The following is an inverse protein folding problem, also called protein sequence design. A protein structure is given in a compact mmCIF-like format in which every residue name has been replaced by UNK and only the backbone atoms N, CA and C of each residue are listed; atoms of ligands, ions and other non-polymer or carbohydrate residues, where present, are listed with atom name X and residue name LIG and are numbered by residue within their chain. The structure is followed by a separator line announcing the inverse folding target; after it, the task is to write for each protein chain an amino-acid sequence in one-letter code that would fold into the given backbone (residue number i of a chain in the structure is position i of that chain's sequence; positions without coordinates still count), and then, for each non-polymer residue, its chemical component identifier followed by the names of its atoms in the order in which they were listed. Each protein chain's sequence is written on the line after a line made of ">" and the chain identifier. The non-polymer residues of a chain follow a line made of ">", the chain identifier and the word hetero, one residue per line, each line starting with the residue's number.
data_IF_748531548575
#
_entry.id   IF_748531548575
#
_cell.length_a   1.000
_cell.length_b   1.000
_cell.length_c   1.000
_cell.angle_alpha   90.00
_cell.angle_beta   90.00
_cell.angle_gamma   90.00
#
_symmetry.space_group_name_H-M   'P 1'
#
loop_
_entity.id
_entity.type
_entity.pdbx_description
1 polymer ?
#
# COMPACT_ATOMS: atom_id res chain seq x y z
N UNK A 1 7.91 -6.20 -20.64
CA UNK A 1 8.44 -6.20 -19.19
C UNK A 1 9.52 -7.61 -19.31
N UNK A 2 10.93 -7.79 -19.55
CA UNK A 2 11.27 -9.31 -19.84
C UNK A 2 11.16 -10.24 -18.39
N UNK A 3 11.25 -11.36 -18.66
CA UNK A 3 11.12 -12.46 -17.15
C UNK A 3 12.40 -12.27 -16.77
N UNK A 4 11.66 -11.81 -15.27
CA UNK A 4 12.77 -11.29 -14.03
C UNK A 4 12.65 -12.93 -13.95
N UNK A 5 14.39 -12.79 -14.15
CA UNK A 5 15.55 -13.55 -13.47
C UNK A 5 15.57 -13.73 -12.37
N UNK A 6 15.32 -14.50 -11.05
CA UNK A 6 15.50 -14.83 -9.78
C UNK A 6 16.92 -14.08 -9.57
N UNK A 7 17.96 -13.41 -8.82
CA UNK A 7 18.61 -13.17 -8.35
C UNK A 7 19.25 -14.19 -6.83
N UNK A 8 20.32 -14.47 -6.49
CA UNK A 8 20.82 -15.29 -5.44
C UNK A 8 20.01 -14.49 -3.99
N UNK A 9 19.49 -15.04 -3.23
CA UNK A 9 18.97 -14.19 -2.39
C UNK A 9 17.49 -13.92 -2.17
N UNK A 10 16.76 -13.30 -3.25
CA UNK A 10 15.59 -12.57 -3.63
C UNK A 10 14.91 -14.09 -4.41
N UNK A 11 13.68 -14.31 -3.27
CA UNK A 11 12.71 -14.76 -3.40
C UNK A 11 11.65 -13.96 -4.07
N UNK A 12 11.20 -14.36 -5.15
CA UNK A 12 10.20 -14.05 -5.54
C UNK A 12 9.02 -14.79 -5.65
N UNK A 13 8.19 -14.47 -4.63
CA UNK A 13 6.91 -15.09 -4.39
C UNK A 13 6.06 -15.08 -5.33
N UNK A 14 5.10 -15.95 -6.12
CA UNK A 14 3.73 -15.99 -6.80
C UNK A 14 2.46 -15.31 -5.68
N UNK A 15 2.01 -14.97 -6.26
CA UNK A 15 0.54 -14.08 -5.59
C UNK A 15 -0.63 -15.35 -4.87
N UNK A 16 -0.29 -16.14 -5.62
CA UNK A 16 -0.98 -17.62 -5.47
C UNK A 16 -1.43 -18.55 -3.78
N UNK A 17 0.18 -17.90 -3.17
CA UNK A 17 0.56 -18.18 -1.90
C UNK A 17 -0.07 -17.00 -1.28
N UNK A 18 -1.22 -17.40 -0.16
CA UNK A 18 -1.31 -16.63 1.08
C UNK A 18 -0.70 -17.14 2.70
N UNK A 19 0.10 -16.70 3.51
CA UNK A 19 1.07 -16.43 4.35
C UNK A 19 0.51 -15.81 5.74
N UNK A 20 0.53 -16.27 6.80
CA UNK A 20 -0.45 -15.95 8.25
C UNK A 20 0.38 -14.54 8.34
N UNK A 21 1.34 -14.73 8.08
CA UNK A 21 2.26 -13.04 8.75
C UNK A 21 2.78 -12.06 7.58
N UNK A 22 3.06 -11.72 7.40
CA UNK A 22 4.22 -10.69 6.81
C UNK A 22 5.51 -10.77 7.25
N UNK A 23 6.13 -11.69 7.99
CA UNK A 23 7.70 -11.62 8.63
C UNK A 23 8.08 -10.19 9.55
N UNK A 24 9.21 -9.56 9.01
CA UNK A 24 9.23 -8.45 9.72
C UNK A 24 8.99 -7.32 9.34
N UNK A 25 8.00 -7.33 8.02
CA UNK A 25 8.18 -6.51 7.07
C UNK A 25 6.04 -5.94 7.54
N UNK A 26 6.13 -4.77 8.26
CA UNK A 26 5.03 -4.31 8.64
C UNK A 26 4.00 -3.91 7.73
N UNK A 27 4.56 -2.66 6.96
CA UNK A 27 4.08 -2.06 5.86
C UNK A 27 4.98 -1.09 4.84
N UNK A 28 4.96 -0.66 3.76
CA UNK A 28 5.45 0.41 3.17
C UNK A 28 4.46 1.88 2.91
N UNK A 29 5.01 3.17 3.05
CA UNK A 29 4.59 4.38 3.27
C UNK A 29 5.08 4.52 1.90
N UNK A 30 3.63 5.39 1.07
CA UNK A 30 4.57 6.10 -0.32
C UNK A 30 3.70 7.73 0.10
N UNK A 31 4.50 8.58 -0.63
CA UNK A 31 4.47 9.97 -0.54
C UNK A 31 3.69 10.17 -1.72
N UNK A 32 2.22 10.61 -1.13
CA UNK A 32 1.24 10.73 -2.83
C UNK A 32 0.43 12.01 -3.06
N UNK A 33 -0.27 12.34 -4.21
CA UNK A 33 -0.63 13.58 -4.29
C UNK A 33 -1.90 13.22 -4.74
N UNK A 34 -2.69 14.45 -4.74
CA UNK A 34 -4.62 14.41 -5.47
C UNK A 34 -4.91 12.67 -4.08
N UNK A 35 -5.40 13.12 -3.56
CA UNK A 35 -6.28 12.77 -2.45
C UNK A 35 -7.20 12.29 -2.90
N UNK A 36 -8.54 13.21 -3.64
CA UNK A 36 -9.55 13.08 -3.68
C UNK A 36 -9.53 11.86 -5.30
N UNK A 37 -8.50 12.57 -6.22
CA UNK A 37 -8.29 11.32 -7.61
C UNK A 37 -8.01 10.04 -6.99
N UNK A 38 -7.07 9.57 -5.94
CA UNK A 38 -7.00 8.35 -5.65
C UNK A 38 -7.56 7.62 -4.60
N UNK A 39 -8.54 8.25 -3.87
CA UNK A 39 -10.04 8.33 -3.48
C UNK A 39 -10.82 7.27 -3.95
N UNK A 40 -11.07 8.13 -5.31
CA UNK A 40 -12.14 7.82 -6.40
C UNK A 40 -11.81 6.83 -7.15
N UNK A 41 -10.04 6.31 -6.95
CA UNK A 41 -9.40 5.09 -7.94
C UNK A 41 -9.56 3.98 -7.13
N UNK A 42 -9.49 4.11 -5.84
CA UNK A 42 -9.87 2.95 -4.74
C UNK A 42 -10.68 2.43 -4.83
N UNK A 43 -12.19 3.51 -4.79
CA UNK A 43 -13.14 3.22 -4.46
C UNK A 43 -14.30 2.88 -5.66
N UNK A 44 -13.69 2.76 -6.73
CA UNK A 44 -13.69 2.51 -8.27
C UNK A 44 -13.00 1.12 -8.07
N UNK A 45 -12.61 0.75 -7.89
CA UNK A 45 -11.75 -0.78 -7.73
C UNK A 45 -12.07 -1.67 -6.82
N UNK A 46 -13.07 -0.95 -5.85
CA UNK A 46 -13.54 -2.30 -4.77
C UNK A 46 -12.34 -2.22 -3.77
N UNK A 47 -11.17 -1.17 -3.76
CA UNK A 47 -10.69 -1.52 -2.91
C UNK A 47 -10.89 -0.99 -1.57
N UNK A 48 -10.55 -1.88 -0.29
CA UNK A 48 -10.82 -1.37 1.14
C UNK A 48 -9.93 -0.87 1.55
N UNK A 49 -10.39 0.41 2.29
CA UNK A 49 -8.91 1.46 2.84
C UNK A 49 -9.66 2.18 4.18
N UNK A 50 -8.73 2.47 4.57
CA UNK A 50 -9.51 3.17 6.17
C UNK A 50 -8.31 4.82 5.57
N UNK A 51 -9.27 5.91 5.79
CA UNK A 51 -8.61 7.54 6.13
C UNK A 51 -8.74 8.11 7.25
N UNK A 52 -7.77 8.63 7.16
CA UNK A 52 -7.19 9.38 8.65
C UNK A 52 -6.59 10.91 8.21
N UNK A 53 -6.96 11.60 9.17
CA UNK A 53 -6.33 12.71 8.89
C UNK A 53 -5.40 13.43 10.38
N UNK A 54 -4.29 13.46 10.13
CA UNK A 54 -3.30 13.57 10.60
C UNK A 54 -3.52 14.91 12.04
N UNK A 55 -3.48 15.32 13.09
CA UNK A 55 -4.24 16.12 14.05
C UNK A 55 -3.07 17.44 13.60
N UNK A 56 -2.10 17.21 14.29
CA UNK A 56 -0.77 18.06 14.31
C UNK A 56 -0.17 19.16 12.78
N UNK A 57 -0.63 17.80 11.63
CA UNK A 57 -0.16 18.41 10.34
C UNK A 57 -1.44 18.72 9.41
N UNK A 58 -2.85 18.07 9.71
CA UNK A 58 -3.72 18.14 8.53
C UNK A 58 -3.42 17.23 7.49
N UNK A 59 -2.18 16.61 7.63
CA UNK A 59 -1.98 15.61 6.23
C UNK A 59 -2.94 14.26 6.69
N UNK A 60 -3.53 14.18 4.79
CA UNK A 60 -4.66 12.95 4.73
C UNK A 60 -3.35 11.88 4.64
N UNK A 61 -3.78 10.43 5.31
CA UNK A 61 -3.48 9.19 5.20
C UNK A 61 -4.10 8.82 4.83
N UNK A 62 -3.90 7.40 3.63
CA UNK A 62 -4.69 6.20 3.27
C UNK A 62 -3.74 5.27 4.15
N UNK A 63 -4.65 4.09 4.71
CA UNK A 63 -4.37 3.06 5.16
C UNK A 63 -5.14 1.57 4.16
N UNK A 64 -4.35 0.94 3.83
CA UNK A 64 -4.72 -0.70 2.83
C UNK A 64 -4.02 -1.71 3.42
N UNK A 65 -4.56 -2.83 2.71
CA UNK A 65 -3.76 -3.94 2.72
C UNK A 65 -3.81 -4.61 1.65
N UNK A 66 -2.70 -5.26 1.05
CA UNK A 66 -2.05 -6.00 -0.54
C UNK A 66 -2.82 -7.66 0.20
N UNK A 67 -2.92 -8.28 -1.20
CA UNK A 67 -3.90 -9.66 -0.88
C UNK A 67 -2.55 -10.47 -0.13
N UNK A 68 -1.64 -10.07 0.60
CA UNK A 68 -0.27 -10.47 1.13
C UNK A 68 -0.51 -10.20 2.82
N UNK A 69 -1.39 -9.21 3.00
CA UNK A 69 -1.45 -9.00 4.56
C UNK A 69 -0.41 -7.38 4.87
N UNK A 70 0.38 -7.50 3.82
CA UNK A 70 1.56 -6.11 4.38
C UNK A 70 0.37 -4.87 3.90
N UNK A 71 1.25 -3.74 4.81
CA UNK A 71 0.76 -2.57 4.84
C UNK A 71 0.83 -1.90 3.70
N UNK A 72 -0.14 -1.17 3.29
CA UNK A 72 0.22 0.20 2.52
C UNK A 72 -0.50 1.63 3.17
N UNK A 73 0.65 1.69 3.15
CA UNK A 73 0.23 3.78 3.84
C UNK A 73 0.57 4.78 2.46
N UNK A 74 -0.62 5.69 2.45
CA UNK A 74 -0.44 6.98 0.95
C UNK A 74 -0.40 8.53 1.94
N UNK A 75 0.74 8.97 1.86
CA UNK A 75 0.66 10.24 2.83
C UNK A 75 0.35 11.19 1.65
N UNK A 76 -0.32 12.26 1.89
CA UNK A 76 -0.79 13.46 1.34
C UNK A 76 -0.80 14.78 2.17
N UNK A 77 0.37 15.04 1.83
CA UNK A 77 0.32 16.27 2.41
C UNK A 77 -0.55 17.39 2.52
N UNK A 78 -0.97 18.30 3.45
CA UNK A 78 -1.72 19.46 3.54
C UNK A 78 -1.42 20.58 2.09
N UNK A 79 -2.26 20.72 1.78
CA UNK A 79 -1.89 22.11 0.52
C UNK A 79 -1.96 23.19 1.26
#
# INVERSE_FOLDING_TARGET
>A
MGTRTPREGIMVRGTEKKYEDTGRLDHIAFAATDVDGMRKRLQSKGVKFRESIVPRTGDTQFFLYVPDGVGVELNFPKA
#
